data_IF_124098549897
#
_entry.id   IF_124098549897
#
_cell.length_a   1.000
_cell.length_b   1.000
_cell.length_c   1.000
_cell.angle_alpha   90.00
_cell.angle_beta   90.00
_cell.angle_gamma   90.00
#
_symmetry.space_group_name_H-M   'P 1'
#
loop_
_entity.id
_entity.type
_entity.pdbx_description
1 polymer ?
#
# COMPACT_ATOMS: atom_id res chain seq x y z
N UNK A 1 -72.37 -41.89 11.97
CA UNK A 1 -71.59 -41.19 12.35
C UNK A 1 -70.58 -40.64 11.42
N UNK A 2 -69.95 -39.64 10.61
CA UNK A 2 -69.01 -38.92 10.07
C UNK A 2 -68.19 -38.17 11.11
N UNK A 3 -67.14 -38.74 11.16
CA UNK A 3 -66.21 -38.46 11.28
C UNK A 3 -65.02 -37.52 10.60
N UNK A 4 -65.08 -35.97 10.62
CA UNK A 4 -64.27 -35.06 9.93
C UNK A 4 -62.30 -34.82 10.19
N UNK A 5 -61.85 -35.36 9.62
CA UNK A 5 -60.27 -35.16 9.59
C UNK A 5 -59.92 -33.70 8.34
N UNK A 6 -59.81 -32.61 8.97
CA UNK A 6 -59.72 -31.42 8.25
C UNK A 6 -59.03 -30.91 9.05
N UNK A 7 -57.47 -31.09 9.18
CA UNK A 7 -56.71 -29.64 9.77
C UNK A 7 -55.44 -30.19 9.98
N UNK A 8 -54.66 -30.26 8.48
CA UNK A 8 -53.34 -29.96 8.46
C UNK A 8 -52.23 -29.74 7.95
N UNK A 9 -52.77 -28.52 6.98
CA UNK A 9 -51.81 -28.10 5.98
C UNK A 9 -51.13 -26.77 5.94
N UNK A 10 -51.42 -25.92 6.95
CA UNK A 10 -50.98 -25.00 6.92
C UNK A 10 -49.63 -24.65 7.11
N UNK A 11 -49.08 -25.44 8.01
CA UNK A 11 -47.29 -25.22 8.31
C UNK A 11 -46.32 -25.68 7.75
N UNK A 12 -46.81 -26.76 6.28
CA UNK A 12 -45.79 -27.05 5.33
C UNK A 12 -45.39 -25.64 4.59
N UNK A 13 -46.38 -24.76 4.06
CA UNK A 13 -46.35 -23.70 3.05
C UNK A 13 -45.48 -22.76 4.07
N UNK A 14 -45.62 -22.44 5.00
CA UNK A 14 -44.35 -21.12 5.91
C UNK A 14 -43.16 -21.67 5.96
N UNK A 15 -42.85 -22.74 6.29
CA UNK A 15 -41.79 -23.93 7.04
C UNK A 15 -40.88 -23.44 5.61
N UNK A 16 -41.61 -24.19 4.20
CA UNK A 16 -40.66 -23.50 3.28
C UNK A 16 -40.42 -22.03 2.34
N UNK A 17 -41.32 -21.12 2.74
CA UNK A 17 -41.23 -19.72 3.14
C UNK A 17 -39.71 -19.30 3.35
N UNK A 18 -39.56 -19.72 5.21
CA UNK A 18 -38.52 -19.37 5.70
C UNK A 18 -37.17 -20.08 5.17
N UNK A 19 -37.49 -20.97 4.88
CA UNK A 19 -36.35 -22.21 3.82
C UNK A 19 -35.63 -21.19 3.09
N UNK A 20 -36.46 -21.01 2.04
CA UNK A 20 -35.98 -20.07 0.81
C UNK A 20 -35.39 -18.89 1.27
N UNK A 21 -35.93 -17.67 2.14
CA UNK A 21 -35.51 -16.75 2.65
C UNK A 21 -34.32 -16.92 3.26
N UNK A 22 -34.25 -17.82 4.04
CA UNK A 22 -33.07 -17.93 4.46
C UNK A 22 -31.81 -18.57 3.77
N UNK A 23 -32.16 -19.42 3.00
CA UNK A 23 -31.00 -19.78 1.11
C UNK A 23 -30.86 -18.81 0.36
N UNK A 24 -32.14 -17.76 0.37
CA UNK A 24 -31.81 -16.23 -0.11
C UNK A 24 -30.91 -15.83 0.44
N UNK A 25 -30.50 -15.25 1.85
CA UNK A 25 -30.01 -14.62 2.19
C UNK A 25 -28.27 -15.22 2.58
N UNK A 26 -28.21 -16.70 2.87
CA UNK A 26 -27.18 -16.92 2.82
C UNK A 26 -26.27 -17.26 1.07
N UNK A 27 -26.97 -17.30 0.37
CA UNK A 27 -26.51 -16.92 -0.81
C UNK A 27 -25.65 -15.81 -1.15
N UNK A 28 -26.70 -14.57 -0.76
CA UNK A 28 -26.60 -12.83 -0.61
C UNK A 28 -25.13 -12.77 0.17
N UNK A 29 -25.11 -13.02 1.37
CA UNK A 29 -23.74 -13.21 2.12
C UNK A 29 -22.71 -14.41 1.83
N UNK A 30 -22.95 -15.01 0.81
CA UNK A 30 -21.70 -15.70 0.44
C UNK A 30 -21.58 -14.89 -1.25
N UNK A 31 -22.10 -14.12 -1.49
CA UNK A 31 -21.90 -13.43 -2.70
C UNK A 31 -21.07 -12.50 -2.32
N UNK A 32 -21.51 -11.66 -0.82
CA UNK A 32 -21.10 -10.54 -0.53
C UNK A 32 -19.46 -10.66 0.20
N UNK A 33 -19.01 -11.79 0.48
CA UNK A 33 -17.68 -12.48 0.83
C UNK A 33 -17.21 -12.69 -0.37
N UNK A 34 -17.46 -12.81 -1.37
CA UNK A 34 -16.76 -13.68 -2.47
C UNK A 34 -16.25 -12.40 -3.59
N UNK A 35 -17.02 -11.17 -3.67
CA UNK A 35 -16.83 -9.46 -3.94
C UNK A 35 -16.04 -9.36 -3.12
N UNK A 36 -15.88 -8.83 -1.94
CA UNK A 36 -15.17 -7.83 -0.93
C UNK A 36 -13.87 -7.75 -1.54
N UNK A 37 -13.15 -9.10 -2.04
CA UNK A 37 -11.64 -8.61 -2.50
C UNK A 37 -11.60 -8.34 -3.42
N UNK A 38 -12.24 -8.01 -4.29
CA UNK A 38 -12.28 -7.39 -5.47
C UNK A 38 -13.08 -6.05 -5.21
N UNK A 39 -13.66 -5.59 -4.63
CA UNK A 39 -14.12 -4.10 -4.30
C UNK A 39 -13.30 -3.45 -3.64
N UNK A 40 -12.31 -3.88 -2.41
CA UNK A 40 -11.54 -3.50 -1.96
C UNK A 40 -9.96 -3.05 -2.75
N UNK A 41 -9.85 -4.12 -3.86
CA UNK A 41 -8.68 -4.10 -4.50
C UNK A 41 -8.40 -2.88 -5.56
N UNK A 42 -10.13 -2.55 -5.81
CA UNK A 42 -10.62 -1.69 -7.00
C UNK A 42 -10.38 -0.03 -6.55
N UNK A 43 -11.20 -0.29 -4.59
CA UNK A 43 -11.10 1.12 -3.92
C UNK A 43 -9.21 1.16 -3.91
N UNK A 44 -8.78 0.41 -3.29
CA UNK A 44 -7.11 0.41 -3.14
C UNK A 44 -6.28 1.29 -4.52
N UNK A 45 -6.66 0.69 -5.69
CA UNK A 45 -5.73 1.21 -6.76
C UNK A 45 -6.25 2.68 -6.64
N UNK A 46 -7.72 3.21 -6.79
CA UNK A 46 -8.37 4.02 -6.99
C UNK A 46 -8.05 5.39 -6.39
N UNK A 47 -7.94 4.78 -5.08
CA UNK A 47 -7.28 5.60 -4.06
C UNK A 47 -5.32 6.03 -4.21
N UNK A 48 -4.61 4.73 -4.73
CA UNK A 48 -3.00 4.89 -5.55
C UNK A 48 -2.70 5.91 -6.21
N UNK A 49 -3.89 5.58 -7.43
CA UNK A 49 -3.77 6.70 -8.37
C UNK A 49 -4.29 7.90 -8.34
N UNK A 50 -5.34 8.38 -7.23
CA UNK A 50 -5.35 9.30 -7.10
C UNK A 50 -4.34 10.35 -6.32
N UNK A 51 -3.81 9.12 -5.31
CA UNK A 51 -2.38 10.00 -4.61
C UNK A 51 -1.28 10.07 -5.65
N UNK A 52 -0.92 9.43 -6.58
CA UNK A 52 -0.12 9.69 -7.39
C UNK A 52 -0.21 10.78 -8.52
N UNK A 53 -1.74 11.08 -8.67
CA UNK A 53 -2.10 12.27 -9.38
C UNK A 53 -2.25 13.56 -8.71
N UNK A 54 -2.62 13.15 -7.36
CA UNK A 54 -2.11 15.05 -6.51
C UNK A 54 -1.22 15.50 -6.18
N UNK A 55 -0.39 14.33 -6.12
CA UNK A 55 1.32 14.47 -6.08
C UNK A 55 1.90 14.76 -7.14
N UNK A 56 1.65 14.77 -8.52
CA UNK A 56 1.74 15.07 -9.59
C UNK A 56 1.42 16.57 -9.82
N UNK A 57 0.16 16.85 -9.69
CA UNK A 57 -0.61 18.62 -9.44
C UNK A 57 -0.04 19.65 -8.42
N UNK A 58 0.84 18.75 -7.02
CA UNK A 58 1.03 19.41 -6.36
C UNK A 58 2.68 19.87 -6.90
N UNK A 59 3.46 19.11 -7.59
CA UNK A 59 4.86 19.10 -8.11
C UNK A 59 4.86 19.91 -9.26
N UNK A 60 3.61 20.23 -10.26
CA UNK A 60 3.70 20.96 -11.76
C UNK A 60 3.25 22.51 -11.30
N UNK A 61 2.59 22.65 -9.74
CA UNK A 61 2.37 23.75 -9.26
C UNK A 61 3.23 24.31 -8.58
N UNK A 62 4.46 23.95 -8.49
CA UNK A 62 5.74 24.57 -7.99
C UNK A 62 6.40 25.64 -8.79
N UNK A 63 5.91 26.88 -7.66
CA UNK A 63 7.16 28.14 -8.60
C UNK A 63 8.80 27.47 -8.74
N UNK A 64 8.82 28.41 -10.16
CA UNK A 64 10.23 27.80 -10.57
C UNK A 64 11.30 28.64 -9.18
N UNK A 65 12.45 28.28 -8.94
CA UNK A 65 12.77 27.24 -9.49
C UNK A 65 13.05 25.80 -8.47
N UNK A 66 11.85 25.76 -7.83
CA UNK A 66 10.99 25.04 -6.48
C UNK A 66 11.62 23.72 -6.34
N UNK A 67 10.84 23.14 -8.11
CA UNK A 67 11.54 21.51 -8.83
C UNK A 67 13.06 21.18 -8.65
N UNK A 68 13.75 22.30 -8.87
CA UNK A 68 15.20 22.23 -9.69
C UNK A 68 16.18 21.73 -8.12
N UNK A 69 15.40 23.34 -7.31
CA UNK A 69 16.31 22.97 -6.05
C UNK A 69 15.82 21.96 -5.11
N UNK A 70 15.04 21.32 -5.17
CA UNK A 70 14.35 20.07 -4.65
C UNK A 70 15.74 18.62 -5.23
N UNK A 71 15.31 18.85 -6.86
CA UNK A 71 16.73 17.78 -6.94
C UNK A 71 17.71 17.89 -6.82
N UNK A 72 18.33 19.38 -6.69
CA UNK A 72 19.96 19.43 -6.40
C UNK A 72 20.35 19.11 -4.50
N UNK A 73 19.13 19.65 -3.98
CA UNK A 73 19.66 19.28 -2.65
C UNK A 73 19.35 17.72 -2.36
N UNK A 74 18.53 17.17 -3.09
CA UNK A 74 18.46 15.30 -3.23
C UNK A 74 19.99 14.83 -3.59
N UNK A 75 20.12 15.57 -4.64
CA UNK A 75 21.69 15.08 -4.98
C UNK A 75 22.82 15.58 -4.24
N UNK A 76 22.77 16.55 -3.62
CA UNK A 76 23.96 16.77 -2.61
C UNK A 76 23.63 15.73 -1.31
N UNK A 77 21.94 15.93 -0.91
CA UNK A 77 22.02 14.70 0.06
C UNK A 77 22.63 13.01 0.11
N UNK A 78 22.48 12.71 -1.46
CA UNK A 78 23.02 11.18 -1.94
C UNK A 78 24.38 11.51 -1.67
N UNK A 79 25.12 12.16 -2.04
CA UNK A 79 26.62 12.66 -2.16
C UNK A 79 27.25 12.45 -0.27
N UNK A 80 26.32 13.34 0.48
CA UNK A 80 26.75 13.20 1.70
C UNK A 80 26.94 11.92 2.23
N UNK A 81 26.21 10.97 1.90
CA UNK A 81 25.80 9.63 2.29
C UNK A 81 26.78 8.57 1.36
N UNK A 82 26.97 9.12 0.55
CA UNK A 82 27.91 8.30 -0.21
C UNK A 82 29.38 8.75 0.60
N UNK A 83 29.81 9.82 0.79
CA UNK A 83 30.90 10.05 1.47
C UNK A 83 30.87 9.97 2.85
N UNK A 84 29.95 9.87 3.64
CA UNK A 84 29.67 8.95 5.09
C UNK A 84 29.78 8.00 5.27
N UNK A 85 30.29 6.73 4.69
CA UNK A 85 30.25 5.60 4.42
C UNK A 85 29.01 4.99 5.46
N UNK A 86 28.09 4.52 4.26
CA UNK A 86 27.01 3.88 4.74
C UNK A 86 26.76 3.79 6.08
N UNK A 87 26.63 4.46 7.02
CA UNK A 87 26.35 3.99 8.22
C UNK A 87 24.95 3.29 8.09
N UNK A 88 24.47 2.42 8.80
CA UNK A 88 22.60 1.98 8.81
C UNK A 88 22.12 1.92 7.67
N UNK A 89 22.24 1.14 6.51
CA UNK A 89 20.93 0.60 5.47
C UNK A 89 20.44 -0.04 6.45
N UNK A 90 19.31 0.57 6.77
CA UNK A 90 17.68 -0.10 6.81
C UNK A 90 17.85 -0.21 8.27
N UNK A 91 16.54 0.58 8.60
CA UNK A 91 15.87 0.36 9.62
C UNK A 91 15.10 -0.83 9.43
N UNK A 92 15.42 -1.90 8.88
CA UNK A 92 14.75 -3.37 8.24
C UNK A 92 14.67 -4.03 9.23
N UNK A 93 13.54 -3.77 10.06
CA UNK A 93 12.37 -4.66 10.20
C UNK A 93 11.87 -5.50 9.00
N UNK A 94 12.46 -6.74 8.60
CA UNK A 94 12.32 -7.32 7.98
C UNK A 94 10.74 -7.54 7.86
N UNK A 95 9.72 -7.26 6.71
CA UNK A 95 8.20 -7.27 6.94
C UNK A 95 8.07 -9.13 6.84
N UNK A 96 9.05 -9.32 6.42
CA UNK A 96 8.98 -11.18 6.28
C UNK A 96 9.54 -11.90 7.48
N UNK A 97 10.48 -11.14 7.83
CA UNK A 97 10.79 -11.75 9.35
C UNK A 97 9.46 -12.08 10.60
N UNK A 98 8.49 -12.56 10.36
CA UNK A 98 7.41 -13.61 11.10
C UNK A 98 7.64 -14.35 12.07
N UNK A 99 8.82 -14.92 11.84
CA UNK A 99 9.16 -16.02 12.99
C UNK A 99 10.55 -15.89 13.98
N UNK A 100 11.09 -15.26 14.44
CA UNK A 100 11.64 -14.88 15.68
C UNK A 100 11.42 -14.16 16.77
N UNK A 101 10.88 -14.77 17.47
CA UNK A 101 10.11 -14.03 18.74
C UNK A 101 10.52 -13.29 19.71
N UNK A 102 11.12 -11.95 19.08
CA UNK A 102 10.87 -10.56 19.96
C UNK A 102 10.03 -9.17 19.48
N UNK A 103 9.02 -9.18 19.95
CA UNK A 103 8.34 -8.03 19.85
C UNK A 103 8.87 -6.93 20.40
N UNK A 104 9.75 -6.21 19.73
CA UNK A 104 9.91 -4.45 20.46
C UNK A 104 8.97 -3.79 19.36
N UNK A 105 7.80 -3.14 19.95
CA UNK A 105 6.64 -2.65 19.88
C UNK A 105 7.53 -1.08 19.57
N UNK A 106 8.14 -0.82 18.24
CA UNK A 106 8.29 0.48 18.24
C UNK A 106 7.44 0.98 17.66
N UNK A 107 6.69 1.53 17.49
CA UNK A 107 5.81 2.27 16.72
C UNK A 107 6.47 3.03 15.55
N UNK A 108 5.77 3.53 14.39
CA UNK A 108 6.13 4.13 13.38
C UNK A 108 6.60 5.70 13.57
N UNK A 109 6.49 6.00 14.69
CA UNK A 109 6.67 7.00 15.27
C UNK A 109 8.78 7.17 15.89
N UNK A 110 9.07 5.48 16.04
CA UNK A 110 10.34 5.50 16.72
C UNK A 110 11.41 5.33 16.03
N UNK A 111 11.02 5.41 14.40
CA UNK A 111 12.05 4.88 12.89
C UNK A 111 13.24 6.57 12.93
N UNK A 112 14.04 5.49 12.55
CA UNK A 112 15.45 6.71 11.96
C UNK A 112 15.05 7.72 10.89
N UNK A 113 14.23 7.15 10.14
CA UNK A 113 13.69 7.76 9.30
C UNK A 113 12.68 9.22 9.50
N UNK A 114 11.71 8.42 10.22
CA UNK A 114 10.63 9.74 10.51
C UNK A 114 11.49 10.69 11.39
N UNK A 115 12.82 10.69 12.33
CA UNK A 115 13.55 11.24 13.06
C UNK A 115 14.14 12.37 12.31
N UNK A 116 14.47 11.99 10.88
CA UNK A 116 15.82 12.67 10.39
C UNK A 116 14.73 13.67 9.75
N UNK A 117 15.17 14.84 9.94
CA UNK A 117 14.06 16.24 9.77
C UNK A 117 14.20 16.53 8.22
N UNK A 118 16.12 16.58 7.78
CA UNK A 118 16.74 16.65 6.65
C UNK A 118 16.55 15.66 5.54
N UNK A 119 16.39 14.58 5.31
CA UNK A 119 15.38 13.46 4.84
C UNK A 119 14.00 13.57 4.29
N UNK A 120 13.07 14.03 5.50
CA UNK A 120 11.68 13.96 5.12
C UNK A 120 11.61 15.06 4.61
N UNK A 121 12.31 16.30 4.68
CA UNK A 121 12.02 17.46 3.81
C UNK A 121 12.27 17.48 2.60
N UNK A 122 13.48 16.22 2.20
CA UNK A 122 13.59 16.14 0.60
C UNK A 122 12.56 15.87 -0.37
N UNK A 123 12.25 15.92 -1.46
CA UNK A 123 11.18 15.45 -2.40
C UNK A 123 10.07 15.30 -1.80
N UNK A 124 9.70 16.28 -0.56
CA UNK A 124 8.36 16.38 -0.31
C UNK A 124 7.61 16.77 -0.88
N UNK A 125 6.77 16.27 -1.50
CA UNK A 125 5.35 16.45 -2.29
C UNK A 125 3.89 16.58 -1.60
N UNK A 126 4.17 16.28 -0.69
CA UNK A 126 2.82 16.36 0.81
C UNK A 126 2.65 15.14 1.16
N UNK A 127 1.84 14.95 2.44
CA UNK A 127 2.04 13.88 3.15
C UNK A 127 2.61 12.59 3.58
N UNK A 128 3.99 13.09 3.55
CA UNK A 128 4.91 11.91 3.07
C UNK A 128 5.77 11.58 1.75
N UNK A 129 4.63 11.91 0.88
CA UNK A 129 4.88 11.20 -0.51
C UNK A 129 6.29 12.40 -1.44
N UNK A 130 7.33 11.28 -1.48
CA UNK A 130 8.73 11.92 -1.95
C UNK A 130 7.99 11.55 -3.76
N UNK A 131 7.36 11.02 -4.46
CA UNK A 131 7.31 10.79 -6.10
C UNK A 131 6.60 9.66 -6.10
N UNK A 132 6.56 8.82 -7.35
CA UNK A 132 5.86 7.93 -7.60
C UNK A 132 7.07 6.86 -8.49
N UNK A 133 6.59 5.61 -8.79
CA UNK A 133 7.01 3.95 -8.98
C UNK A 133 5.44 3.73 -10.34
N UNK A 134 5.91 4.24 -11.32
CA UNK A 134 5.77 3.59 -13.00
C UNK A 134 6.11 2.10 -13.66
N UNK A 135 5.23 0.88 -13.19
CA UNK A 135 6.46 0.11 -14.63
C UNK A 135 4.93 -0.65 -15.51
N UNK A 136 4.40 0.10 -16.54
CA UNK A 136 3.53 0.05 -17.43
C UNK A 136 3.57 -2.09 -17.79
N UNK A 137 4.67 -2.20 -17.65
CA UNK A 137 4.44 -3.66 -18.16
C UNK A 137 3.72 -4.64 -17.08
N UNK A 138 3.86 -4.09 -16.07
CA UNK A 138 3.15 -5.24 -14.94
C UNK A 138 2.06 -4.00 -14.44
N UNK A 139 1.56 -2.96 -14.76
CA UNK A 139 0.72 -2.22 -14.42
C UNK A 139 0.72 -1.67 -12.71
N UNK A 140 2.26 -1.06 -12.29
CA UNK A 140 2.05 -0.90 -11.28
C UNK A 140 2.20 0.58 -11.32
N UNK A 141 1.50 1.67 -10.97
CA UNK A 141 1.94 3.37 -10.48
C UNK A 141 1.26 3.36 -8.76
N UNK A 142 2.55 3.20 -8.20
CA UNK A 142 2.18 3.69 -6.99
C UNK A 142 2.99 5.24 -6.18
N UNK A 143 2.35 5.63 -5.12
CA UNK A 143 3.15 6.45 -4.62
C UNK A 143 4.71 5.65 -3.77
N UNK A 144 5.33 6.60 -3.56
CA UNK A 144 6.45 6.22 -2.80
C UNK A 144 6.72 7.32 -1.95
N UNK A 145 6.83 6.40 -0.57
CA UNK A 145 6.70 7.54 0.50
C UNK A 145 8.14 7.46 1.06
N UNK A 146 8.72 8.38 2.20
CA UNK A 146 9.41 8.19 3.17
C UNK A 146 9.18 7.16 4.07
N UNK A 147 10.72 6.63 4.19
CA UNK A 147 10.57 5.28 5.14
C UNK A 147 9.78 3.85 4.48
N UNK A 148 9.39 3.33 5.65
CA UNK A 148 8.92 1.69 5.40
C UNK A 148 8.21 1.10 6.34
N UNK A 149 7.49 2.71 6.65
CA UNK A 149 6.37 2.15 8.11
C UNK A 149 5.45 1.32 7.60
N UNK A 150 4.79 0.75 8.53
CA UNK A 150 3.64 -0.31 8.20
C UNK A 150 2.28 0.39 7.25
N UNK A 151 1.89 1.89 7.49
CA UNK A 151 1.26 2.70 6.94
C UNK A 151 1.80 3.01 5.97
N UNK A 152 2.92 2.97 5.25
CA UNK A 152 3.18 3.64 4.15
C UNK A 152 3.28 2.38 2.80
N UNK A 153 3.90 1.17 3.50
CA UNK A 153 3.76 -0.12 2.90
C UNK A 153 2.11 -0.79 2.52
N UNK A 154 1.46 -0.07 3.46
CA UNK A 154 -0.24 -0.67 3.15
C UNK A 154 -0.54 -0.15 2.30
N UNK A 155 -0.12 0.96 1.93
CA UNK A 155 -0.81 1.68 0.93
C UNK A 155 -0.12 2.56 -0.44
N UNK A 156 1.35 1.91 -0.49
CA UNK A 156 1.97 2.04 -1.47
C UNK A 156 3.37 1.46 -1.70
N UNK A 157 4.66 2.26 -2.36
CA UNK A 157 5.93 1.63 -1.56
C UNK A 157 6.34 2.83 -1.09
N UNK A 158 7.71 2.45 0.01
CA UNK A 158 8.56 3.15 0.95
C UNK A 158 9.70 3.11 0.26
N UNK A 159 10.96 4.18 0.62
CA UNK A 159 11.86 4.49 0.42
C UNK A 159 12.56 4.18 0.77
N UNK A 160 13.75 3.43 1.18
CA UNK A 160 14.29 2.41 2.20
C UNK A 160 15.65 3.52 2.66
N UNK A 161 15.14 4.03 4.04
CA UNK A 161 16.67 5.24 4.74
C UNK A 161 17.73 4.70 4.62
N UNK A 162 18.79 5.26 4.46
CA UNK A 162 19.95 5.16 4.02
C UNK A 162 20.38 4.74 3.07
N UNK A 163 19.39 4.40 2.15
CA UNK A 163 20.01 4.25 0.34
C UNK A 163 19.60 5.64 -0.59
N UNK A 164 20.00 5.93 -1.66
CA UNK A 164 20.44 7.28 -1.87
C UNK A 164 18.30 7.34 -2.25
N UNK A 165 18.24 8.85 -2.35
CA UNK A 165 17.13 9.08 -2.95
C UNK A 165 17.37 8.90 -4.30
N UNK A 166 15.53 8.61 -4.84
CA UNK A 166 15.35 8.23 -6.21
C UNK A 166 15.55 9.30 -7.18
N UNK A 167 17.00 10.25 -7.71
CA UNK A 167 17.01 11.42 -7.94
C UNK A 167 17.88 11.35 -9.25
N UNK A 168 18.68 9.33 -9.27
CA UNK A 168 19.51 9.15 -10.43
C UNK A 168 20.56 9.72 -9.75
N UNK A 169 21.89 9.68 -11.01
CA UNK A 169 23.22 9.91 -10.34
C UNK A 169 24.27 8.35 -10.69
N UNK A 170 25.54 8.74 -11.04
CA UNK A 170 26.34 7.84 -11.29
C UNK A 170 26.74 7.51 -9.59
N UNK A 171 26.99 6.19 -9.41
CA UNK A 171 27.36 5.29 -8.19
C UNK A 171 26.40 5.54 -7.29
N UNK A 172 25.11 5.92 -7.67
CA UNK A 172 23.60 5.88 -6.64
C UNK A 172 22.92 4.32 -6.52
N UNK A 173 22.47 4.37 -5.41
CA UNK A 173 21.65 3.03 -5.29
C UNK A 173 20.37 3.44 -4.46
N UNK A 174 19.24 3.17 -4.85
CA UNK A 174 17.83 3.66 -4.65
C UNK A 174 17.07 2.45 -4.57
N UNK A 175 16.75 2.05 -3.25
CA UNK A 175 15.88 0.62 -2.72
C UNK A 175 14.26 1.56 -2.23
N UNK A 176 13.32 0.74 -3.30
CA UNK A 176 12.51 1.08 -2.82
C UNK A 176 11.61 -0.36 -2.81
N UNK A 177 10.57 -0.84 -1.74
CA UNK A 177 9.62 -1.51 -1.55
C UNK A 177 8.84 -1.66 -1.26
N UNK A 178 7.90 -2.60 -1.21
CA UNK A 178 6.72 -2.68 -1.17
C UNK A 178 5.78 -3.88 -1.05
N UNK A 179 5.01 -4.40 -0.13
CA UNK A 179 4.52 -5.41 -0.28
C UNK A 179 3.87 -5.89 -1.67
N UNK A 180 4.10 -7.48 -1.24
CA UNK A 180 3.73 -8.53 -2.20
C UNK A 180 2.36 -9.46 -1.59
N UNK A 181 1.51 -9.88 -2.43
CA UNK A 181 0.36 -10.79 -2.18
C UNK A 181 -0.50 -10.24 -0.97
N UNK A 182 -0.71 -8.95 -0.70
CA UNK A 182 -1.47 -8.63 0.11
C UNK A 182 -3.25 -8.93 -0.40
N UNK A 183 -4.09 -9.17 0.09
CA UNK A 183 -5.86 -9.77 -0.19
C UNK A 183 -5.84 -8.64 -1.19
N UNK A 184 -6.06 -7.26 -0.59
CA UNK A 184 -6.98 -5.85 -0.96
C UNK A 184 -6.44 -4.62 -1.68
N UNK A 185 -4.91 -5.21 -2.22
CA UNK A 185 -3.95 -4.42 -3.00
C UNK A 185 -3.05 -5.13 -3.39
N UNK A 186 -2.66 -4.70 -5.01
CA UNK A 186 -2.02 -5.45 -5.88
C UNK A 186 -0.40 -5.15 -5.30
N UNK A 187 0.11 -3.80 -5.09
CA UNK A 187 1.42 -3.82 -4.67
C UNK A 187 2.14 -3.88 -5.68
N UNK A 188 2.94 -4.74 -5.62
CA UNK A 188 4.03 -5.41 -6.19
C UNK A 188 4.17 -6.79 -6.66
N UNK A 189 2.33 -7.36 -6.43
CA UNK A 189 2.31 -8.37 -6.32
C UNK A 189 2.84 -9.17 -8.17
N UNK A 190 2.98 -8.27 -8.91
CA UNK A 190 3.00 -8.73 -10.09
C UNK A 190 4.49 -8.43 -10.54
N UNK A 191 5.83 -8.47 -9.72
CA UNK A 191 7.09 -8.08 -10.13
C UNK A 191 7.45 -9.32 -10.60
N UNK A 192 7.32 -10.70 -10.06
CA UNK A 192 7.66 -11.82 -11.13
C UNK A 192 7.29 -12.15 -12.29
N UNK A 193 6.19 -11.53 -13.37
CA UNK A 193 6.04 -11.34 -14.37
C UNK A 193 6.83 -10.29 -15.39
N UNK A 194 8.08 -9.66 -14.16
CA UNK A 194 8.83 -9.53 -14.98
C UNK A 194 9.91 -9.74 -15.59
N UNK A 195 9.84 -10.17 -16.72
CA UNK A 195 11.00 -10.82 -17.42
C UNK A 195 12.19 -9.67 -18.18
N UNK A 196 13.00 -10.47 -18.94
CA UNK A 196 14.19 -9.61 -18.91
C UNK A 196 14.16 -9.82 -20.62
#
# INVERSE_FOLDING_TARGET
MRSSTGAKQSGTRTQSRVFTVLSVLFLLIGFAIITTPFVMRAISEYQQNATVQQTQREVDGWPYPQAENQLKTAREYNKKLAAGGQAAIGEVKDPFASNAGQSTTSGADDSMAAKDQEYQSLLDAGQGVMGSIRIPKIDVNLPIYHGTSEDALAVGAGHLYGTSLPVGGKSTHSVITGHRGLPNSLLFTRLDEMKK
#
